data_IF_276635550375
#
_entry.id   IF_276635550375
#
_cell.length_a   1.000
_cell.length_b   1.000
_cell.length_c   1.000
_cell.angle_alpha   90.00
_cell.angle_beta   90.00
_cell.angle_gamma   90.00
#
_symmetry.space_group_name_H-M   'P 1'
#
loop_
_entity.id
_entity.type
_entity.pdbx_description
1 polymer ?
#
# COMPACT_ATOMS: atom_id res chain seq x y z
N UNK A 1 56.94 -78.09 -23.38
CA UNK A 1 57.76 -76.52 -24.31
C UNK A 1 56.71 -75.10 -23.56
N UNK A 2 57.65 -74.39 -23.05
CA UNK A 2 57.66 -72.86 -23.33
C UNK A 2 56.08 -72.07 -23.51
N UNK A 3 55.99 -70.75 -22.72
CA UNK A 3 56.19 -69.88 -21.59
C UNK A 3 55.20 -68.99 -20.77
N UNK A 4 55.09 -69.22 -19.41
CA UNK A 4 55.36 -68.01 -19.06
C UNK A 4 54.88 -66.22 -19.25
N UNK A 5 54.00 -65.67 -18.92
CA UNK A 5 54.00 -64.21 -18.53
C UNK A 5 52.80 -64.03 -17.87
N UNK A 6 53.23 -62.88 -16.71
CA UNK A 6 53.24 -62.81 -15.87
C UNK A 6 52.09 -61.60 -15.49
N UNK A 7 51.16 -61.26 -14.99
CA UNK A 7 50.37 -59.93 -14.98
C UNK A 7 50.53 -59.24 -13.40
N UNK A 8 50.46 -58.26 -14.02
CA UNK A 8 50.42 -56.80 -12.24
C UNK A 8 49.57 -57.10 -11.66
N UNK A 9 49.58 -57.00 -10.67
CA UNK A 9 48.39 -56.85 -9.40
C UNK A 9 48.85 -55.19 -9.14
N UNK A 10 47.54 -54.22 -9.72
CA UNK A 10 47.99 -52.80 -9.45
C UNK A 10 46.85 -52.68 -8.23
N UNK A 11 47.65 -52.53 -6.93
CA UNK A 11 46.76 -52.10 -5.68
C UNK A 11 46.53 -50.53 -5.98
N UNK A 12 45.27 -50.32 -6.02
CA UNK A 12 44.36 -49.17 -6.17
C UNK A 12 44.53 -48.10 -4.26
N UNK A 13 44.80 -47.19 -3.85
CA UNK A 13 45.20 -46.75 -2.68
C UNK A 13 43.73 -45.53 -3.15
N UNK A 14 42.43 -45.45 -2.52
CA UNK A 14 41.62 -44.69 -2.48
C UNK A 14 42.05 -43.50 -1.70
N UNK A 15 42.44 -42.31 -1.77
CA UNK A 15 42.75 -41.12 -1.28
C UNK A 15 40.85 -40.43 -1.43
N UNK A 16 40.41 -40.55 0.29
CA UNK A 16 39.23 -40.31 1.03
C UNK A 16 39.51 -38.39 0.34
N UNK A 17 38.90 -37.69 -0.48
CA UNK A 17 38.78 -36.63 -0.69
C UNK A 17 37.47 -36.17 0.41
N UNK A 18 37.45 -35.32 1.48
CA UNK A 18 36.80 -34.59 2.25
C UNK A 18 36.43 -33.37 1.85
N UNK A 19 35.53 -33.13 1.20
CA UNK A 19 34.67 -31.94 0.50
C UNK A 19 34.25 -31.04 1.68
N UNK A 20 35.72 -30.54 1.75
CA UNK A 20 35.50 -28.89 3.10
C UNK A 20 34.05 -28.40 2.35
N UNK A 21 33.23 -28.24 2.70
CA UNK A 21 32.07 -27.52 2.18
C UNK A 21 32.55 -25.95 2.45
N UNK A 22 33.00 -25.07 1.69
CA UNK A 22 33.16 -24.03 1.92
C UNK A 22 32.11 -22.99 2.54
N UNK A 23 31.88 -22.30 3.34
CA UNK A 23 30.58 -21.64 3.64
C UNK A 23 29.88 -20.44 2.59
N UNK A 24 29.07 -21.04 1.95
CA UNK A 24 28.36 -20.10 0.99
C UNK A 24 28.34 -18.64 1.60
N UNK A 25 29.36 -17.96 0.87
CA UNK A 25 28.86 -16.38 1.40
C UNK A 25 27.21 -16.04 1.46
N UNK A 26 26.61 -15.38 2.48
CA UNK A 26 25.77 -15.09 2.58
C UNK A 26 25.70 -13.77 1.26
N UNK A 27 24.89 -13.76 0.08
CA UNK A 27 24.49 -12.93 -0.70
C UNK A 27 24.21 -11.25 0.18
N UNK A 28 24.96 -9.92 0.00
CA UNK A 28 24.51 -9.22 0.27
C UNK A 28 22.86 -9.31 0.09
N UNK A 29 22.04 -8.19 0.65
CA UNK A 29 20.41 -8.18 0.73
C UNK A 29 20.94 -6.92 -1.30
N UNK A 30 20.29 -7.22 -1.75
CA UNK A 30 20.08 -6.50 -3.08
C UNK A 30 19.67 -4.91 -2.88
N UNK A 31 20.73 -3.87 -3.26
CA UNK A 31 19.70 -2.40 -2.74
C UNK A 31 18.77 -2.16 -3.60
N UNK A 32 18.28 -1.18 -2.92
CA UNK A 32 16.81 -0.71 -2.92
C UNK A 32 16.67 0.41 -4.28
N UNK A 33 15.62 -0.43 -5.13
CA UNK A 33 15.24 0.19 -6.72
C UNK A 33 14.32 1.46 -6.72
N UNK A 34 15.09 2.38 -7.37
CA UNK A 34 14.32 3.51 -7.81
C UNK A 34 13.61 3.05 -9.10
N UNK A 35 12.29 3.81 -8.50
CA UNK A 35 10.82 3.52 -9.48
C UNK A 35 10.31 4.52 -10.42
N UNK A 36 9.61 4.70 -11.49
CA UNK A 36 8.90 5.48 -11.57
C UNK A 36 7.79 4.92 -12.36
N UNK A 37 6.36 5.57 -11.93
CA UNK A 37 5.28 4.94 -12.71
C UNK A 37 4.10 6.14 -13.10
N UNK A 38 3.06 6.01 -13.47
CA UNK A 38 2.70 6.53 -14.14
C UNK A 38 0.57 6.93 -13.47
N UNK A 39 0.37 8.08 -13.07
CA UNK A 39 -0.74 8.25 -12.38
C UNK A 39 -1.94 8.33 -13.82
N UNK A 40 -3.45 7.89 -13.41
CA UNK A 40 -4.21 8.46 -14.86
C UNK A 40 -4.41 9.60 -15.15
N UNK A 41 -3.81 10.89 -13.93
CA UNK A 41 -3.81 11.55 -14.80
C UNK A 41 -2.73 12.45 -15.43
N UNK A 42 -1.59 11.31 -15.46
CA UNK A 42 -0.67 11.86 -16.27
C UNK A 42 0.85 12.53 -15.27
N UNK A 43 0.27 12.41 -14.38
CA UNK A 43 1.65 12.82 -13.00
C UNK A 43 2.63 11.50 -13.18
N UNK A 44 3.85 11.70 -12.78
CA UNK A 44 5.15 10.72 -12.74
C UNK A 44 5.40 10.79 -10.97
N UNK A 45 5.19 9.13 -11.09
CA UNK A 45 5.17 9.13 -8.78
C UNK A 45 6.84 8.36 -9.23
N UNK A 46 7.64 8.71 -8.04
CA UNK A 46 8.93 8.08 -7.77
C UNK A 46 8.53 7.29 -6.44
N UNK A 47 9.06 6.01 -6.70
CA UNK A 47 9.27 4.75 -4.80
C UNK A 47 10.38 4.41 -5.21
N UNK A 48 10.71 3.60 -4.00
CA UNK A 48 11.62 2.85 -3.76
C UNK A 48 11.25 1.59 -3.24
N UNK A 49 11.56 0.53 -4.50
CA UNK A 49 11.60 -1.27 -3.88
C UNK A 49 12.31 -1.64 -3.14
N UNK A 50 12.07 -2.47 -2.31
CA UNK A 50 12.60 -2.77 -1.17
C UNK A 50 12.70 -4.74 -1.58
N UNK A 51 13.27 -5.55 -2.31
CA UNK A 51 13.15 -6.68 -2.83
C UNK A 51 13.40 -7.49 -1.93
N UNK A 52 12.50 -8.81 -1.11
CA UNK A 52 12.47 -9.73 -0.44
C UNK A 52 13.09 -10.77 -1.27
N UNK A 53 14.72 -11.46 -0.81
CA UNK A 53 14.93 -12.95 -1.29
C UNK A 53 14.60 -14.00 -0.81
N UNK A 54 13.50 -13.96 0.00
CA UNK A 54 12.81 -14.70 0.68
C UNK A 54 11.74 -15.24 0.08
N UNK A 55 11.37 -16.20 -0.37
CA UNK A 55 10.19 -16.72 -1.63
C UNK A 55 9.72 -15.68 -2.78
N UNK A 56 10.36 -14.18 -3.01
CA UNK A 56 10.25 -13.17 -3.84
C UNK A 56 9.07 -13.11 -4.44
N UNK A 57 8.64 -14.09 -5.80
CA UNK A 57 7.72 -14.53 -6.22
C UNK A 57 6.31 -14.75 -5.37
N UNK A 58 6.18 -14.87 -4.14
CA UNK A 58 5.42 -15.36 -3.18
C UNK A 58 5.17 -14.31 -2.32
N UNK A 59 6.03 -13.54 -2.13
CA UNK A 59 6.09 -12.77 -0.37
C UNK A 59 5.22 -11.61 -0.87
N UNK A 60 4.32 -11.48 0.49
CA UNK A 60 3.72 -10.22 0.02
C UNK A 60 4.09 -8.80 0.21
N UNK A 61 3.76 -7.69 -0.23
CA UNK A 61 4.17 -5.67 0.18
C UNK A 61 3.77 -5.59 1.01
N UNK A 62 4.45 -4.66 1.19
CA UNK A 62 4.28 -3.90 1.94
C UNK A 62 3.58 -2.35 1.81
N UNK A 63 3.11 -1.59 1.65
CA UNK A 63 3.26 0.10 0.93
C UNK A 63 3.24 0.52 2.22
N UNK A 64 4.28 1.95 2.01
CA UNK A 64 4.52 3.02 3.04
C UNK A 64 3.37 3.91 3.13
N UNK A 65 2.91 4.31 3.77
CA UNK A 65 2.25 5.76 3.71
C UNK A 65 2.59 7.10 4.52
N UNK A 66 3.33 7.69 4.30
CA UNK A 66 3.03 9.04 5.54
C UNK A 66 2.36 9.93 5.13
N UNK A 67 1.69 10.77 6.01
CA UNK A 67 0.75 11.91 5.40
C UNK A 67 1.24 13.28 4.71
N UNK A 68 0.17 13.03 3.77
CA UNK A 68 0.54 14.14 2.74
C UNK A 68 0.59 15.24 3.03
N UNK A 69 1.23 16.36 2.65
CA UNK A 69 1.21 17.74 3.17
C UNK A 69 2.76 18.41 3.17
N UNK A 70 2.81 19.96 3.41
CA UNK A 70 3.98 20.66 3.21
C UNK A 70 5.12 19.96 4.61
N UNK A 71 6.45 19.54 4.20
CA UNK A 71 7.17 19.15 5.32
C UNK A 71 7.60 17.72 5.79
N UNK A 72 6.50 16.71 4.88
CA UNK A 72 6.10 15.88 5.63
C UNK A 72 6.72 14.88 4.27
N UNK A 73 7.57 13.96 4.52
CA UNK A 73 8.23 12.66 3.61
C UNK A 73 8.95 11.85 4.39
N UNK A 74 9.16 10.86 3.38
CA UNK A 74 9.63 9.51 4.09
C UNK A 74 10.94 9.28 4.64
N UNK A 75 11.87 10.90 4.97
CA UNK A 75 12.88 11.11 6.07
C UNK A 75 12.30 11.29 7.37
N UNK A 76 11.24 11.69 7.56
CA UNK A 76 11.03 11.94 8.51
C UNK A 76 11.09 10.73 9.78
N UNK A 77 11.51 10.20 10.68
CA UNK A 77 11.09 8.97 11.23
C UNK A 77 12.24 7.67 10.80
N UNK A 78 11.57 6.44 11.14
CA UNK A 78 12.83 5.34 10.77
C UNK A 78 12.41 4.34 9.63
N UNK A 79 11.29 4.81 8.42
CA UNK A 79 11.32 4.49 7.91
C UNK A 79 11.72 3.02 7.07
N UNK A 80 13.23 3.58 6.53
CA UNK A 80 13.98 2.58 6.49
C UNK A 80 14.88 1.73 7.26
N UNK A 81 14.87 1.55 8.51
CA UNK A 81 14.98 0.29 9.53
C UNK A 81 13.69 -0.23 9.33
N UNK A 82 12.61 0.49 9.68
CA UNK A 82 11.62 -0.67 9.80
C UNK A 82 11.47 -1.36 7.62
N UNK A 83 11.76 -0.65 7.31
CA UNK A 83 11.64 -1.69 5.80
C UNK A 83 12.94 -2.65 5.47
N UNK A 84 13.96 -2.39 6.14
CA UNK A 84 15.23 -3.51 6.46
C UNK A 84 14.50 -4.32 7.22
N UNK A 85 13.94 -4.34 8.09
CA UNK A 85 13.01 -5.46 9.21
C UNK A 85 12.35 -6.03 9.19
N UNK A 86 11.36 -5.60 7.55
CA UNK A 86 10.38 -6.36 6.89
C UNK A 86 10.93 -6.98 6.40
N UNK A 87 11.89 -6.40 5.29
CA UNK A 87 12.39 -7.32 4.24
C UNK A 87 13.59 -8.09 4.36
N UNK A 88 13.53 -8.09 5.96
CA UNK A 88 14.73 -9.16 6.65
C UNK A 88 13.58 -10.71 7.04
N UNK A 89 12.55 -10.27 7.11
CA UNK A 89 11.12 -11.31 7.50
C UNK A 89 10.55 -11.58 6.13
N UNK A 90 10.59 -11.55 4.82
CA UNK A 90 10.27 -11.94 3.62
C UNK A 90 9.14 -11.13 3.36
N UNK A 91 9.11 -9.80 3.57
CA UNK A 91 8.32 -8.69 3.06
C UNK A 91 8.47 -8.22 1.86
N UNK A 92 8.26 -7.83 0.75
CA UNK A 92 8.71 -6.87 -0.14
C UNK A 92 7.69 -5.43 0.68
N UNK A 93 8.92 -4.56 0.22
CA UNK A 93 8.52 -3.20 0.95
C UNK A 93 8.69 -1.82 -0.30
N UNK A 94 7.29 -1.14 -0.73
CA UNK A 94 7.12 -0.09 -1.49
C UNK A 94 6.91 0.99 -0.57
N UNK A 95 7.98 2.11 -0.93
CA UNK A 95 7.94 3.62 -0.21
C UNK A 95 7.36 4.18 -1.71
N UNK A 96 6.54 5.18 -1.72
CA UNK A 96 6.85 6.57 -2.92
C UNK A 96 6.30 7.66 -2.73
N UNK A 97 7.01 8.82 -3.24
CA UNK A 97 6.37 10.03 -2.98
C UNK A 97 5.19 10.68 -3.41
N UNK A 98 4.29 11.18 -2.52
CA UNK A 98 3.09 11.85 -2.90
C UNK A 98 3.48 12.97 -3.85
N UNK A 99 1.99 13.06 -5.34
CA UNK A 99 2.13 13.83 -5.99
C UNK A 99 2.46 15.05 -5.45
N UNK A 100 3.42 15.79 -6.34
CA UNK A 100 4.25 17.20 -5.20
C UNK A 100 5.05 16.67 -4.28
N UNK A 101 5.23 15.85 -4.07
CA UNK A 101 6.19 15.74 -2.81
C UNK A 101 7.72 15.05 -3.12
N UNK A 102 8.99 15.02 -2.88
CA UNK A 102 9.89 14.41 -3.36
C UNK A 102 10.17 14.64 -4.41
N UNK A 103 10.81 13.17 -4.95
CA UNK A 103 10.59 13.40 -6.85
C UNK A 103 9.48 13.47 -7.30
N UNK A 104 8.56 13.01 -6.89
CA UNK A 104 6.97 12.93 -7.42
C UNK A 104 6.55 14.42 -8.20
N UNK A 105 7.31 15.15 -8.90
CA UNK A 105 6.92 16.33 -9.03
C UNK A 105 6.39 16.43 -10.83
N UNK A 106 6.73 16.04 -11.35
CA UNK A 106 6.76 15.76 -13.06
C UNK A 106 5.03 15.41 -12.89
N UNK A 107 4.71 16.68 -14.77
CA UNK A 107 3.15 16.30 -15.11
C UNK A 107 3.92 16.03 -16.09
N UNK A 108 3.90 14.41 -16.25
CA UNK A 108 4.29 13.77 -18.55
C UNK A 108 2.75 14.01 -18.96
N UNK A 109 1.82 14.55 -19.01
CA UNK A 109 0.89 14.54 -19.44
C UNK A 109 0.06 15.81 -19.10
N UNK A 110 0.39 16.81 -19.17
CA UNK A 110 -0.30 18.28 -18.59
C UNK A 110 -1.58 18.49 -19.67
N UNK A 111 -2.09 18.34 -20.18
CA UNK A 111 -2.95 18.44 -21.27
C UNK A 111 -4.13 17.58 -20.24
N UNK A 112 -3.93 16.13 -20.14
CA UNK A 112 -4.76 15.49 -19.11
C UNK A 112 -4.74 15.56 -17.44
N UNK A 113 -3.70 16.03 -17.36
CA UNK A 113 -3.65 16.84 -15.64
C UNK A 113 -5.08 17.65 -15.50
N UNK A 114 -4.62 19.21 -16.50
CA UNK A 114 -5.40 19.87 -16.33
C UNK A 114 -6.48 19.86 -17.05
N UNK A 115 -6.78 19.03 -17.91
CA UNK A 115 -8.52 18.85 -18.22
C UNK A 115 -9.17 17.81 -17.92
N UNK A 116 -8.47 16.84 -17.68
CA UNK A 116 -9.59 15.85 -17.27
C UNK A 116 -10.86 15.73 -16.31
N UNK A 117 -12.01 14.87 -17.13
CA UNK A 117 -13.36 15.64 -15.74
C UNK A 117 -13.80 14.97 -14.52
N UNK A 118 -12.58 13.53 -14.35
CA UNK A 118 -12.89 13.14 -13.17
C UNK A 118 -12.27 13.91 -12.23
N UNK A 119 -11.59 14.74 -12.02
CA UNK A 119 -10.52 15.54 -11.28
C UNK A 119 -11.26 17.24 -11.28
N UNK A 120 -11.39 17.30 -12.84
CA UNK A 120 -11.26 18.75 -13.11
C UNK A 120 -12.73 19.02 -13.42
N UNK A 121 -13.71 18.21 -13.22
CA UNK A 121 -15.53 18.14 -13.37
C UNK A 121 -16.15 19.32 -12.16
N UNK A 122 -17.63 19.58 -11.73
CA UNK A 122 -18.13 20.39 -11.38
C UNK A 122 -17.44 20.69 -10.47
N UNK A 123 -16.65 20.27 -9.46
CA UNK A 123 -15.90 20.89 -8.29
C UNK A 123 -14.20 21.53 -8.65
N UNK A 124 -13.58 21.01 -9.54
CA UNK A 124 -12.68 21.20 -10.18
C UNK A 124 -10.77 21.07 -8.60
N UNK A 125 -10.67 20.19 -8.76
CA UNK A 125 -9.73 19.83 -7.79
C UNK A 125 -8.59 20.77 -7.59
N UNK A 126 -8.30 21.07 -9.14
CA UNK A 126 -7.07 21.47 -9.44
C UNK A 126 -7.14 23.18 -9.65
N UNK A 127 -8.43 23.49 -8.89
CA UNK A 127 -8.98 25.01 -8.63
C UNK A 127 -7.60 25.36 -6.73
N UNK A 128 -7.12 24.18 -6.15
CA UNK A 128 -6.71 24.01 -5.35
C UNK A 128 -5.28 24.20 -5.50
N UNK A 129 -4.55 24.45 -6.54
CA UNK A 129 -3.14 24.79 -7.32
C UNK A 129 -2.79 25.71 -7.17
N UNK A 130 -1.76 26.85 -7.10
CA UNK A 130 -0.97 28.19 -7.45
C UNK A 130 -1.58 27.78 -9.34
N UNK A 131 -1.89 28.92 -9.66
CA UNK A 131 -2.35 29.08 -11.13
C UNK A 131 -3.32 27.84 -11.67
N UNK A 132 -3.93 27.24 -11.00
CA UNK A 132 -4.99 26.57 -11.68
C UNK A 132 -6.54 27.29 -11.40
N UNK A 133 -7.44 26.92 -12.63
CA UNK A 133 -7.07 26.22 -13.67
C UNK A 133 -6.48 27.10 -14.90
N UNK A 134 -5.74 26.15 -15.54
CA UNK A 134 -4.54 26.17 -16.42
C UNK A 134 -4.54 27.91 -17.08
N UNK A 135 -3.63 28.66 -16.59
CA UNK A 135 -3.30 29.71 -16.57
C UNK A 135 -2.10 29.57 -17.74
N UNK A 136 -1.80 29.78 -18.87
CA UNK A 136 -0.88 29.89 -20.19
C UNK A 136 0.29 30.60 -19.90
N UNK A 137 1.42 30.75 -19.68
CA UNK A 137 1.80 29.00 -20.09
C UNK A 137 1.62 27.60 -19.17
N UNK A 138 1.41 26.30 -19.55
CA UNK A 138 0.16 25.66 -18.95
C UNK A 138 1.80 24.93 -17.76
N UNK A 139 1.35 24.55 -16.47
CA UNK A 139 2.65 24.33 -15.68
C UNK A 139 2.70 22.78 -15.92
N UNK A 140 3.69 22.48 -16.14
CA UNK A 140 4.49 20.89 -15.97
C UNK A 140 4.57 20.20 -14.69
N UNK A 141 5.01 21.27 -14.16
CA UNK A 141 5.55 20.56 -12.65
C UNK A 141 4.35 20.80 -11.76
N UNK A 142 4.45 20.45 -10.81
CA UNK A 142 3.13 20.29 -9.32
C UNK A 142 4.30 20.11 -7.97
N UNK A 143 3.91 20.78 -6.88
CA UNK A 143 4.77 20.86 -6.04
C UNK A 143 3.81 21.35 -4.83
N UNK A 144 4.05 20.06 -3.88
CA UNK A 144 3.02 20.58 -2.30
C UNK A 144 2.83 21.45 -1.98
N UNK A 145 3.90 22.58 -2.35
CA UNK A 145 4.13 24.03 -1.36
C UNK A 145 3.19 24.72 -2.69
N UNK A 146 2.44 24.37 -3.49
CA UNK A 146 1.63 24.97 -4.33
C UNK A 146 0.08 24.75 -4.24
N UNK A 147 -0.22 23.73 -3.53
CA UNK A 147 -1.52 23.23 -2.90
C UNK A 147 -2.13 24.58 -1.64
N UNK A 148 -2.97 25.48 -2.54
CA UNK A 148 -3.20 26.58 -1.68
C UNK A 148 -4.44 26.58 -0.73
N UNK A 149 -4.93 24.98 -0.89
CA UNK A 149 -5.55 24.01 0.22
C UNK A 149 -5.24 22.62 0.17
N UNK A 150 -4.42 22.41 0.86
CA UNK A 150 -3.51 21.06 0.55
C UNK A 150 -4.77 20.10 1.06
N UNK A 151 -5.97 20.47 1.97
CA UNK A 151 -6.78 20.21 3.32
C UNK A 151 -8.00 19.32 1.80
N UNK A 152 -8.18 20.11 1.47
CA UNK A 152 -9.29 19.65 0.24
C UNK A 152 -8.62 19.11 -1.03
N UNK A 153 -7.67 19.42 -1.34
CA UNK A 153 -6.85 18.12 -2.32
C UNK A 153 -6.57 17.27 -2.07
N UNK A 154 -6.63 16.76 -0.50
CA UNK A 154 -6.29 15.50 -0.20
C UNK A 154 -6.83 14.48 -0.73
N UNK A 155 -7.99 14.55 -0.88
CA UNK A 155 -8.82 13.07 -2.04
C UNK A 155 -8.04 12.87 -3.17
N UNK A 156 -7.21 13.70 -3.53
CA UNK A 156 -6.89 13.34 -4.98
C UNK A 156 -5.90 12.29 -5.22
N UNK A 157 -5.01 12.46 -3.73
CA UNK A 157 -3.94 11.15 -3.58
C UNK A 157 -4.83 9.96 -3.35
N UNK A 158 -5.85 9.71 -3.48
CA UNK A 158 -6.19 8.60 -4.07
C UNK A 158 -6.27 7.69 -5.28
N UNK A 159 -5.66 8.85 -6.32
CA UNK A 159 -5.22 8.00 -7.41
C UNK A 159 -3.66 8.09 -7.78
N UNK A 160 -3.21 8.74 -6.70
CA UNK A 160 -1.77 8.10 -6.25
C UNK A 160 -1.65 6.90 -6.06
N UNK A 161 -2.70 6.04 -5.51
CA UNK A 161 -3.02 4.75 -4.62
C UNK A 161 -3.49 3.93 -5.90
N UNK A 162 -4.09 4.49 -6.50
CA UNK A 162 -4.38 3.72 -7.71
C UNK A 162 -3.30 3.40 -8.35
N UNK A 163 -2.09 4.82 -8.99
CA UNK A 163 -0.97 4.28 -9.68
C UNK A 163 -0.67 3.46 -9.02
N UNK A 164 0.02 3.71 -8.07
CA UNK A 164 0.48 2.37 -7.06
C UNK A 164 0.27 1.03 -7.01
N UNK A 165 -1.18 0.37 -6.83
CA UNK A 165 -1.61 -0.40 -6.52
C UNK A 165 -1.41 -0.85 -8.21
N UNK A 166 -1.45 -0.26 -9.63
CA UNK A 166 -0.97 -0.70 -10.79
C UNK A 166 0.40 -0.97 -10.92
N UNK A 167 1.06 -0.17 -10.74
CA UNK A 167 2.77 -0.38 -10.78
C UNK A 167 3.00 -2.02 -9.92
N UNK A 168 2.25 -2.10 -8.80
CA UNK A 168 2.64 -3.52 -8.27
C UNK A 168 1.94 -4.30 -9.13
N UNK A 169 0.70 -4.66 -9.07
CA UNK A 169 -0.32 -5.51 -9.95
C UNK A 169 0.76 -5.87 -11.17
N UNK A 170 1.45 -5.14 -11.64
CA UNK A 170 2.48 -5.25 -13.40
C UNK A 170 3.38 -6.03 -12.51
N UNK A 171 4.27 -6.10 -11.60
CA UNK A 171 4.97 -6.69 -10.95
C UNK A 171 4.56 -8.01 -10.36
N UNK A 172 3.27 -7.89 -9.80
CA UNK A 172 2.88 -9.71 -9.47
C UNK A 172 3.21 -9.96 -10.80
N UNK A 173 2.03 -9.44 -12.01
CA UNK A 173 1.94 -10.39 -13.15
C UNK A 173 3.25 -10.60 -14.00
N UNK A 174 4.51 -9.92 -13.62
CA UNK A 174 5.69 -10.25 -13.82
C UNK A 174 5.88 -11.47 -12.85
N UNK A 175 4.94 -12.19 -12.07
CA UNK A 175 5.47 -12.80 -11.00
C UNK A 175 6.83 -12.49 -10.19
N UNK A 176 6.95 -11.23 -9.52
CA UNK A 176 8.13 -10.95 -8.75
C UNK A 176 7.61 -10.33 -7.85
N UNK A 177 6.21 -10.32 -7.16
CA UNK A 177 5.80 -9.64 -6.01
C UNK A 177 4.36 -10.47 -6.26
N UNK A 178 3.90 -10.76 -4.82
CA UNK A 178 2.59 -11.28 -4.53
C UNK A 178 1.34 -10.26 -4.44
N UNK A 179 0.53 -9.73 -5.06
CA UNK A 179 -0.47 -8.67 -4.59
C UNK A 179 -2.00 -9.61 -4.29
N UNK A 180 -1.89 -10.72 -4.12
CA UNK A 180 -2.74 -11.49 -2.98
C UNK A 180 -2.53 -11.67 -1.92
N UNK A 181 -1.14 -10.56 -1.40
CA UNK A 181 -1.37 -10.17 0.19
C UNK A 181 -0.51 -9.08 0.21
N UNK A 182 -0.77 -7.80 0.07
CA UNK A 182 -0.58 -6.27 0.27
C UNK A 182 -1.14 -5.87 2.02
N UNK A 183 -0.15 -5.14 2.28
CA UNK A 183 -0.37 -4.64 3.88
C UNK A 183 -0.14 -3.26 3.40
N UNK A 184 -0.92 -2.23 4.40
CA UNK A 184 -0.96 -1.13 4.13
C UNK A 184 -0.36 -0.46 5.27
N UNK A 185 0.64 0.49 5.79
CA UNK A 185 1.62 0.37 6.65
C UNK A 185 1.81 2.22 6.53
N UNK A 186 0.90 3.50 7.21
CA UNK A 186 0.93 4.54 7.20
C UNK A 186 0.96 5.18 8.62
N UNK A 187 1.46 6.58 8.93
CA UNK A 187 0.90 7.68 9.91
C UNK A 187 0.47 8.58 9.65
N UNK A 188 -0.71 9.20 10.97
CA UNK A 188 -1.25 10.66 10.46
C UNK A 188 -2.50 9.97 9.82
N UNK A 189 -2.34 11.41 9.00
CA UNK A 189 -3.61 10.98 7.74
C UNK A 189 -3.62 10.46 6.82
N UNK A 190 -2.57 9.33 6.99
CA UNK A 190 -2.20 8.61 5.96
C UNK A 190 -3.81 7.69 6.37
N UNK A 191 -3.88 7.36 7.88
CA UNK A 191 -5.35 6.49 8.21
C UNK A 191 -6.23 6.66 7.58
N UNK A 192 -6.72 7.69 7.51
CA UNK A 192 -8.03 8.70 6.62
C UNK A 192 -7.87 7.98 5.08
N UNK A 193 -6.45 8.11 4.48
CA UNK A 193 -6.03 7.93 3.01
C UNK A 193 -6.67 6.56 2.95
N UNK A 194 -5.89 5.59 3.71
CA UNK A 194 -6.13 4.23 3.61
C UNK A 194 -7.51 3.77 3.80
N UNK A 195 -8.61 4.25 4.74
CA UNK A 195 -9.30 3.89 5.14
C UNK A 195 -10.52 3.63 3.63
N UNK A 196 -10.20 5.39 3.11
CA UNK A 196 -10.80 5.71 2.13
C UNK A 196 -10.59 4.52 0.44
N UNK A 197 -9.32 4.49 0.59
CA UNK A 197 -8.63 3.62 -0.42
C UNK A 197 -9.10 1.95 -0.38
N UNK A 198 -9.04 1.55 0.87
CA UNK A 198 -9.94 0.28 1.45
C UNK A 198 -10.80 0.33 0.53
N UNK A 199 -11.79 1.14 0.70
CA UNK A 199 -13.50 1.43 0.56
C UNK A 199 -13.46 1.38 -1.31
N UNK A 200 -12.63 2.14 -1.85
CA UNK A 200 -12.41 2.26 -3.12
C UNK A 200 -11.88 0.74 -3.67
N UNK A 201 -10.63 -0.19 -3.16
CA UNK A 201 -10.85 -1.62 -3.86
C UNK A 201 -11.37 -2.70 -3.90
N UNK A 202 -12.88 -2.45 -2.76
CA UNK A 202 -13.98 -3.59 -2.44
C UNK A 202 -14.95 -2.98 -3.50
N UNK A 203 -14.65 -1.92 -4.15
CA UNK A 203 -15.37 -1.96 -5.24
C UNK A 203 -14.90 -1.40 -6.86
N UNK A 204 -13.48 -2.11 -6.82
CA UNK A 204 -12.72 -2.49 -7.57
C UNK A 204 -12.71 -4.19 -7.97
N UNK A 205 -12.92 -4.45 -9.35
CA UNK A 205 -12.76 -5.63 -10.17
C UNK A 205 -11.39 -6.25 -9.03
N UNK A 206 -11.02 -7.61 -8.65
CA UNK A 206 -9.36 -7.79 -8.41
C UNK A 206 -8.95 -8.29 -9.56
N UNK A 207 -9.29 -8.50 -10.72
CA UNK A 207 -8.38 -8.86 -12.71
C UNK A 207 -9.37 -8.18 -13.47
N UNK A 208 -8.88 -7.68 -14.39
CA UNK A 208 -8.99 -6.95 -14.93
C UNK A 208 -10.58 -7.66 -15.75
N UNK A 209 -11.58 -6.95 -15.48
CA UNK A 209 -12.97 -7.37 -16.19
C UNK A 209 -12.60 -7.64 -17.88
N UNK A 210 -13.35 -8.76 -17.86
CA UNK A 210 -13.55 -9.78 -19.85
C UNK A 210 -14.39 -8.42 -20.71
N UNK A 211 -14.32 -8.38 -21.72
CA UNK A 211 -14.40 -7.41 -22.44
C UNK A 211 -16.12 -7.33 -22.42
N UNK A 212 -17.13 -8.21 -22.37
CA UNK A 212 -18.35 -8.78 -22.25
C UNK A 212 -18.92 -7.97 -20.85
N UNK A 213 -17.95 -8.02 -19.86
CA UNK A 213 -18.45 -7.19 -18.57
C UNK A 213 -18.22 -5.70 -18.64
N UNK A 214 -17.65 -5.09 -19.49
CA UNK A 214 -17.90 -3.59 -19.56
C UNK A 214 -18.80 -2.81 -20.16
N UNK A 215 -19.87 -3.34 -21.10
CA UNK A 215 -20.87 -2.80 -21.17
C UNK A 215 -20.55 -2.72 -23.22
N UNK A 216 -21.57 -2.60 -23.50
CA UNK A 216 -21.44 -2.11 -25.38
C UNK A 216 -21.37 -0.82 -25.04
N UNK A 217 -19.95 -0.68 -25.83
CA UNK A 217 -19.10 0.33 -25.86
C UNK A 217 -18.18 0.97 -25.17
N UNK A 218 -18.09 0.60 -24.35
CA UNK A 218 -17.37 0.25 -23.19
C UNK A 218 -15.32 0.12 -23.84
N UNK A 219 -14.63 1.08 -23.92
CA UNK A 219 -13.22 0.75 -24.44
C UNK A 219 -12.30 -0.05 -22.93
N UNK A 220 -12.88 0.33 -22.39
CA UNK A 220 -11.56 -0.50 -20.83
C UNK A 220 -12.29 -0.04 -19.95
N UNK A 221 -11.95 -0.58 -18.58
CA UNK A 221 -11.76 -0.06 -17.50
C UNK A 221 -11.33 0.84 -17.08
N UNK A 222 -11.88 2.02 -16.53
CA UNK A 222 -11.25 3.79 -16.25
C UNK A 222 -11.11 4.35 -15.10
N UNK A 223 -12.13 4.18 -14.40
CA UNK A 223 -12.63 4.54 -13.14
C UNK A 223 -13.10 3.70 -11.96
N UNK A 224 -13.49 3.51 -11.02
CA UNK A 224 -13.45 3.08 -9.59
C UNK A 224 -14.99 4.02 -8.83
N UNK A 225 -15.85 3.44 -8.32
CA UNK A 225 -16.56 2.25 -9.17
C UNK A 225 -17.34 2.46 -10.69
N UNK A 226 -16.68 1.37 -11.63
CA UNK A 226 -17.58 1.31 -13.10
C UNK A 226 -18.76 0.28 -12.88
N UNK A 227 -19.55 0.48 -13.68
CA UNK A 227 -20.52 -0.31 -13.55
C UNK A 227 -20.07 -1.58 -14.63
N UNK A 228 -20.60 -2.43 -13.89
CA UNK A 228 -20.43 -4.06 -14.94
C UNK A 228 -21.20 -4.77 -14.80
N UNK A 229 -21.14 -4.83 -16.37
CA UNK A 229 -23.02 -6.25 -16.79
C UNK A 229 -22.16 -7.45 -16.65
N UNK A 230 -23.32 -8.45 -15.60
CA UNK A 230 -23.08 -9.71 -14.94
C UNK A 230 -22.05 -9.52 -14.12
N UNK A 231 -21.98 -11.03 -13.42
CA UNK A 231 -21.89 -11.14 -11.83
C UNK A 231 -20.15 -10.44 -11.62
N UNK A 232 -20.44 -9.65 -10.58
CA UNK A 232 -18.92 -8.80 -9.95
C UNK A 232 -17.82 -9.96 -9.93
N UNK A 233 -16.64 -10.02 -10.66
CA UNK A 233 -15.70 -10.84 -10.01
C UNK A 233 -15.29 -10.65 -8.40
N UNK A 234 -14.42 -11.06 -8.21
CA UNK A 234 -13.68 -11.06 -6.94
C UNK A 234 -13.30 -9.99 -6.45
N UNK A 235 -13.13 -8.93 -5.56
CA UNK A 235 -13.37 -7.36 -5.47
C UNK A 235 -11.57 -7.45 -5.01
N UNK A 236 -11.12 -6.14 -5.20
CA UNK A 236 -9.91 -6.17 -4.99
C UNK A 236 -9.45 -5.60 -3.29
N UNK A 237 -10.42 -5.61 -2.71
CA UNK A 237 -10.48 -5.39 -1.56
C UNK A 237 -9.89 -6.56 -0.67
N UNK A 238 -10.20 -7.95 -1.52
CA UNK A 238 -9.98 -9.00 -0.83
C UNK A 238 -8.51 -9.55 -0.64
N UNK A 239 -7.78 -8.75 -1.39
CA UNK A 239 -6.46 -8.77 -1.75
C UNK A 239 -5.56 -7.98 -0.70
N UNK A 240 -5.85 -7.14 0.11
CA UNK A 240 -4.94 -6.51 1.59
C UNK A 240 -5.64 -7.46 2.24
N UNK A 241 -4.54 -8.21 2.82
CA UNK A 241 -4.17 -8.76 3.95
C UNK A 241 -4.19 -8.17 5.28
N UNK A 242 -3.91 -6.54 5.37
CA UNK A 242 -4.26 -6.11 6.68
C UNK A 242 -3.48 -4.54 6.58
N UNK A 243 -3.84 -3.76 7.61
CA UNK A 243 -3.46 -2.40 7.71
C UNK A 243 -3.07 -2.31 9.19
N UNK A 244 -2.16 -0.99 8.85
CA UNK A 244 -1.30 -0.32 10.31
C UNK A 244 -1.52 0.97 10.09
N UNK A 245 -1.44 1.86 11.41
CA UNK A 245 -1.94 3.02 11.36
C UNK A 245 -1.22 2.96 12.63
N UNK A 246 -0.09 4.18 12.68
CA UNK A 246 0.29 4.99 13.38
C UNK A 246 0.05 6.42 14.10
N UNK A 247 -0.65 6.82 15.18
CA UNK A 247 -0.99 7.69 15.76
C UNK A 247 -2.11 7.66 14.33
N UNK A 248 -3.17 7.26 14.44
CA UNK A 248 -3.95 8.09 13.13
C UNK A 248 -4.25 9.00 13.31
N UNK A 249 -4.87 9.87 11.84
CA UNK A 249 -5.03 10.89 12.36
C UNK A 249 -6.27 11.30 10.60
N UNK A 250 -7.25 12.37 10.92
CA UNK A 250 -8.31 12.90 9.82
C UNK A 250 -8.30 14.10 9.89
N UNK A 251 -7.76 14.98 8.53
CA UNK A 251 -8.03 15.68 8.30
C UNK A 251 -9.43 16.60 8.28
N UNK A 252 -9.41 18.11 9.17
CA UNK A 252 -10.61 18.55 9.28
C UNK A 252 -11.57 18.89 8.15
N UNK A 253 -10.99 18.57 7.08
CA UNK A 253 -11.93 18.72 5.65
C UNK A 253 -12.84 17.57 5.66
N UNK A 254 -11.86 16.76 6.47
CA UNK A 254 -13.00 15.03 6.17
C UNK A 254 -13.84 14.58 6.77
N UNK A 255 -15.14 15.01 6.84
CA UNK A 255 -16.32 15.00 7.74
C UNK A 255 -16.43 13.42 8.50
N UNK A 256 -16.81 13.40 9.83
CA UNK A 256 -16.74 12.03 10.35
C UNK A 256 -17.74 11.08 10.50
N UNK A 257 -18.75 11.66 10.03
CA UNK A 257 -19.83 11.03 8.94
C UNK A 257 -19.77 10.37 7.72
N UNK A 258 -18.93 11.50 7.49
CA UNK A 258 -18.07 11.05 6.05
C UNK A 258 -17.03 9.30 6.16
N UNK A 259 -16.71 9.47 6.98
CA UNK A 259 -15.49 8.06 7.23
C UNK A 259 -16.08 7.30 7.63
N UNK A 260 -17.26 7.30 8.59
CA UNK A 260 -18.45 6.12 9.00
C UNK A 260 -18.87 5.29 7.61
N UNK A 261 -19.39 6.20 6.87
CA UNK A 261 -20.29 6.23 5.73
C UNK A 261 -19.30 4.90 5.02
N UNK A 262 -18.00 4.66 4.86
CA UNK A 262 -17.05 4.64 3.60
C UNK A 262 -17.48 2.92 4.31
N UNK A 263 -17.12 2.66 5.69
CA UNK A 263 -17.36 1.26 6.13
C UNK A 263 -19.27 1.10 6.17
N UNK A 264 -19.88 1.81 7.15
CA UNK A 264 -21.33 1.54 6.73
C UNK A 264 -22.05 0.99 5.83
N UNK A 265 -21.99 2.10 4.70
CA UNK A 265 -22.71 2.45 3.68
C UNK A 265 -21.49 1.73 2.10
N UNK A 266 -20.36 1.68 2.18
CA UNK A 266 -20.22 1.99 0.59
C UNK A 266 -19.29 0.95 0.80
N UNK A 267 -18.35 -0.39 1.72
CA UNK A 267 -17.96 -1.12 1.82
C UNK A 267 -17.84 -1.84 3.85
N UNK A 268 -19.05 -2.46 4.09
CA UNK A 268 -19.17 -3.49 5.11
C UNK A 268 -17.97 -4.55 5.05
N UNK A 269 -17.80 -5.29 4.08
CA UNK A 269 -16.40 -5.94 4.10
C UNK A 269 -15.37 -5.21 4.78
N UNK A 270 -15.03 -4.45 4.45
CA UNK A 270 -13.81 -3.88 5.42
C UNK A 270 -13.38 -4.31 6.73
N UNK A 271 -14.81 -4.22 7.38
CA UNK A 271 -14.45 -4.93 8.69
C UNK A 271 -13.91 -6.19 8.87
N UNK A 272 -14.46 -7.16 7.98
CA UNK A 272 -14.42 -8.61 8.72
C UNK A 272 -13.41 -9.20 7.26
N UNK A 273 -12.99 -8.83 6.59
CA UNK A 273 -11.72 -9.02 5.95
C UNK A 273 -10.54 -8.82 5.96
N UNK A 274 -10.42 -6.91 6.53
CA UNK A 274 -8.90 -6.26 6.30
C UNK A 274 -8.73 -5.94 7.71
N UNK A 275 -7.98 -7.10 8.48
CA UNK A 275 -7.66 -6.47 10.00
C UNK A 275 -6.65 -5.02 10.16
N UNK A 276 -6.71 -4.57 11.05
CA UNK A 276 -6.11 -3.55 11.69
C UNK A 276 -5.79 -3.35 12.89
N UNK A 277 -4.51 -2.29 12.77
CA UNK A 277 -3.52 -2.70 13.57
C UNK A 277 -3.07 -0.75 13.86
N UNK A 278 -4.07 -0.36 15.33
CA UNK A 278 -3.55 1.12 15.16
C UNK A 278 -2.51 1.38 16.39
N UNK A 279 -1.51 1.93 16.13
CA UNK A 279 -1.01 2.06 17.57
C UNK A 279 -0.75 3.55 17.80
N UNK A 280 -0.40 4.02 19.36
CA UNK A 280 -0.41 5.76 19.77
C UNK A 280 0.42 5.69 20.95
N UNK A 281 1.24 6.40 20.97
CA UNK A 281 1.96 6.79 22.36
C UNK A 281 1.44 7.14 23.91
N UNK A 282 1.22 6.62 24.83
CA UNK A 282 0.85 6.85 25.89
C UNK A 282 0.35 8.17 26.54
N UNK A 283 1.60 9.35 25.70
CA UNK A 283 0.77 10.88 26.04
C UNK A 283 0.56 11.09 24.81
N UNK A 284 0.07 10.58 23.56
CA UNK A 284 -0.40 11.06 22.45
C UNK A 284 -1.68 11.01 22.35
N UNK A 285 -2.28 11.95 23.12
CA UNK A 285 -3.63 12.30 23.44
C UNK A 285 -4.61 12.21 21.89
N UNK A 286 -4.24 13.16 20.89
CA UNK A 286 -4.46 12.96 19.79
C UNK A 286 -4.82 11.41 19.04
N UNK A 287 -3.47 11.06 19.31
CA UNK A 287 -3.68 9.59 18.42
C UNK A 287 -4.38 8.22 18.39
N UNK A 288 -4.57 9.19 20.21
CA UNK A 288 -5.48 8.41 20.69
C UNK A 288 -7.15 8.42 20.66
N UNK A 289 -7.62 9.65 20.83
CA UNK A 289 -8.90 9.56 20.63
C UNK A 289 -8.86 9.55 18.80
N UNK A 290 -8.12 9.46 17.44
CA UNK A 290 -8.59 9.37 16.71
C UNK A 290 -8.47 7.68 16.70
N UNK A 291 -7.18 6.64 17.02
CA UNK A 291 -7.44 5.76 17.13
C UNK A 291 -8.53 5.18 17.23
N UNK A 292 -9.17 5.37 18.62
CA UNK A 292 -10.69 5.49 19.00
C UNK A 292 -11.64 5.54 18.50
N UNK A 293 -11.40 6.52 17.63
CA UNK A 293 -12.86 7.02 16.48
C UNK A 293 -12.56 5.73 15.45
N UNK A 294 -11.58 5.51 14.85
CA UNK A 294 -11.23 4.46 13.78
C UNK A 294 -11.70 3.19 13.84
N UNK A 295 -11.31 3.05 15.12
CA UNK A 295 -11.24 1.43 16.05
C UNK A 295 -13.06 1.27 16.40
N UNK A 296 -13.03 2.28 17.17
CA UNK A 296 -14.85 2.15 18.00
C UNK A 296 -15.93 2.59 17.14
N UNK A 297 -15.51 3.39 16.36
CA UNK A 297 -16.92 3.96 15.32
C UNK A 297 -17.01 4.12 13.89
N UNK A 298 -15.98 3.88 13.26
CA UNK A 298 -15.90 3.59 11.82
C UNK A 298 -15.69 1.99 11.69
N UNK A 299 -14.80 1.26 12.68
CA UNK A 299 -14.89 -0.19 11.81
C UNK A 299 -15.92 -0.93 13.47
N UNK A 300 -16.06 -0.12 14.29
CA UNK A 300 -17.39 -0.61 15.14
C UNK A 300 -16.87 -2.06 15.58
N UNK A 301 -15.41 -2.17 16.07
CA UNK A 301 -14.75 -3.27 16.46
C UNK A 301 -15.17 -4.02 17.64
N UNK A 302 -15.95 -3.20 18.83
CA UNK A 302 -16.79 -4.10 19.98
C UNK A 302 -17.64 -3.72 20.09
N UNK A 303 -18.63 -4.23 18.92
CA UNK A 303 -20.02 -3.82 18.69
C UNK A 303 -20.88 -4.17 19.99
N UNK A 304 -21.70 -3.31 20.56
CA UNK A 304 -22.72 -3.68 20.96
C UNK A 304 -23.95 -4.72 20.84
N UNK A 305 -24.36 -5.89 21.99
CA UNK A 305 -24.89 -6.93 21.56
C UNK A 305 -26.05 -6.97 20.86
N UNK A 306 -26.62 -5.64 20.88
CA UNK A 306 -27.92 -5.31 20.08
C UNK A 306 -27.59 -4.93 18.37
N UNK A 307 -26.01 -4.31 17.86
CA UNK A 307 -26.52 -4.57 16.36
C UNK A 307 -26.09 -5.64 15.36
N UNK A 308 -26.12 -6.89 16.18
CA UNK A 308 -25.89 -7.77 15.38
C UNK A 308 -24.69 -8.01 14.57
N UNK A 309 -23.58 -7.44 15.07
CA UNK A 309 -22.37 -7.65 14.45
C UNK A 309 -21.44 -8.00 15.16
N UNK A 310 -20.66 -8.83 14.85
CA UNK A 310 -19.78 -9.62 15.12
C UNK A 310 -18.12 -8.67 15.84
N UNK A 311 -18.15 -9.24 16.78
CA UNK A 311 -16.36 -8.08 17.32
C UNK A 311 -15.33 -8.58 16.13
N UNK A 312 -14.26 -7.92 15.90
CA UNK A 312 -13.60 -8.08 15.23
C UNK A 312 -12.00 -8.54 15.80
N UNK A 313 -11.99 -9.82 16.00
CA UNK A 313 -11.11 -10.09 16.98
C UNK A 313 -9.47 -10.25 16.03
N UNK A 314 -9.64 -10.05 14.90
CA UNK A 314 -8.06 -9.89 14.68
C UNK A 314 -7.62 -8.06 14.14
N UNK A 315 -8.55 -6.95 14.51
CA UNK A 315 -8.11 -5.42 14.79
C UNK A 315 -7.92 -5.12 15.95
N UNK A 316 -6.95 -4.18 16.31
CA UNK A 316 -6.41 -4.01 17.59
C UNK A 316 -6.27 -2.42 17.56
N UNK A 317 -6.27 -1.59 18.81
CA UNK A 317 -6.40 -0.69 19.40
C UNK A 317 -4.86 -0.78 20.36
N UNK A 318 -3.38 -0.81 20.21
CA UNK A 318 -3.15 -0.40 21.10
C UNK A 318 -1.52 0.88 21.86
N UNK A 319 -1.57 0.61 22.73
CA UNK A 319 -0.91 1.97 23.23
C UNK A 319 0.33 1.64 23.59
N UNK A 320 1.04 2.08 22.89
CA UNK A 320 2.49 1.96 23.25
C UNK A 320 3.41 2.49 24.34
N UNK A 321 3.66 1.88 25.58
CA UNK A 321 3.81 2.42 26.81
C UNK A 321 5.10 2.77 26.64
N UNK A 322 5.75 4.15 27.23
CA UNK A 322 7.04 4.52 27.37
C UNK A 322 7.68 5.37 26.44
N UNK A 323 6.35 5.38 25.22
CA UNK A 323 6.77 6.52 23.63
C UNK A 323 6.28 7.47 24.13
N UNK A 324 6.07 8.20 25.38
CA UNK A 324 5.61 9.62 25.42
C UNK A 324 5.20 10.23 24.60
N UNK A 325 5.36 11.09 24.32
CA UNK A 325 4.55 12.18 23.34
C UNK A 325 4.80 11.96 21.51
N UNK A 326 5.57 10.96 21.82
CA UNK A 326 5.95 10.32 19.96
C UNK A 326 4.76 10.44 19.18
N UNK A 327 4.64 10.58 18.23
CA UNK A 327 3.21 10.38 17.45
C UNK A 327 3.28 10.57 16.01
N UNK A 328 2.93 9.89 15.39
CA UNK A 328 2.93 9.42 13.74
C UNK A 328 4.16 8.46 13.50
N UNK A 329 4.92 8.73 12.34
CA UNK A 329 6.36 8.51 12.37
C UNK A 329 6.90 8.75 12.86
N UNK A 330 6.93 9.57 14.12
CA UNK A 330 7.93 9.48 15.06
C UNK A 330 7.63 8.47 16.28
N UNK A 331 6.72 7.61 16.15
CA UNK A 331 6.61 6.54 17.00
C UNK A 331 7.84 5.39 16.29
N UNK A 332 8.22 5.72 14.96
CA UNK A 332 9.45 5.04 14.44
C UNK A 332 10.87 4.95 15.27
N UNK A 333 11.88 3.99 15.11
CA UNK A 333 13.30 4.24 15.46
C UNK A 333 14.22 4.54 16.66
N UNK A 334 12.81 5.46 17.64
CA UNK A 334 13.05 6.17 18.98
C UNK A 334 13.63 4.53 19.65
N UNK A 335 14.69 3.94 20.05
CA UNK A 335 14.90 3.38 20.44
C UNK A 335 13.94 2.04 21.57
N UNK A 336 12.83 2.40 21.10
CA UNK A 336 12.00 1.60 21.77
C UNK A 336 11.22 0.30 20.41
N UNK A 337 12.13 -1.06 20.26
CA UNK A 337 11.81 -1.67 19.41
C UNK A 337 10.43 -2.17 19.42
N UNK A 338 9.69 -1.87 20.36
CA UNK A 338 8.33 -2.43 20.58
C UNK A 338 7.37 -2.50 19.77
N UNK A 339 7.50 -0.80 19.18
CA UNK A 339 6.48 -0.70 18.01
C UNK A 339 7.20 -1.37 16.75
N UNK A 340 7.88 -1.49 15.96
CA UNK A 340 8.39 -2.39 14.89
C UNK A 340 8.07 -3.93 15.47
N UNK A 341 8.33 -4.11 16.61
CA UNK A 341 8.45 -5.55 16.85
C UNK A 341 6.46 -5.94 16.79
N UNK A 342 6.24 -5.55 17.26
CA UNK A 342 4.71 -5.37 17.34
C UNK A 342 4.00 -5.26 15.78
N UNK A 343 4.65 -4.52 15.26
CA UNK A 343 4.30 -4.28 13.36
C UNK A 343 4.24 -5.78 12.88
N UNK A 344 5.55 -6.14 13.39
CA UNK A 344 5.77 -7.13 12.67
C UNK A 344 5.17 -8.79 12.66
N UNK A 345 4.67 -8.56 14.11
CA UNK A 345 4.28 -9.86 15.17
C UNK A 345 2.82 -9.75 14.28
N UNK A 346 1.89 -8.51 14.23
CA UNK A 346 1.19 -8.77 13.51
C UNK A 346 0.74 -9.27 11.95
N UNK A 347 1.55 -8.66 11.39
CA UNK A 347 1.96 -9.06 9.95
C UNK A 347 1.96 -10.24 10.21
N UNK A 348 2.91 -11.08 10.81
CA UNK A 348 3.23 -12.26 10.75
C UNK A 348 2.33 -13.40 11.11
N UNK A 349 1.43 -12.60 12.13
CA UNK A 349 0.45 -13.47 12.62
C UNK A 349 -0.99 -14.23 11.13
N UNK A 350 -1.18 -12.84 10.74
CA UNK A 350 -2.53 -12.45 9.71
C UNK A 350 -1.40 -13.53 8.19
N UNK A 351 -0.63 -13.05 7.92
CA UNK A 351 0.36 -14.11 6.70
C UNK A 351 0.98 -15.40 7.15
N UNK A 352 0.44 -15.68 8.00
CA UNK A 352 0.38 -17.04 7.85
C UNK A 352 -1.09 -18.41 7.40
N UNK A 353 -2.34 -17.13 7.62
CA UNK A 353 -3.31 -17.65 6.85
C UNK A 353 -3.25 -16.94 4.91
N UNK A 354 -2.65 -15.75 5.35
CA UNK A 354 -2.55 -14.98 3.64
C UNK A 354 -1.48 -15.62 2.63
N UNK A 355 -0.79 -16.34 3.38
CA UNK A 355 0.62 -17.21 2.36
C UNK A 355 0.23 -18.62 1.77
N UNK A 356 -1.26 -18.94 2.44
CA UNK A 356 -2.07 -19.67 1.18
C UNK A 356 -3.04 -19.71 0.29
N UNK A 357 -3.28 -18.03 0.37
CA UNK A 357 -4.01 -17.19 -0.69
C UNK A 357 -2.88 -17.36 -1.96
N UNK A 358 -3.68 -18.26 -3.11
CA UNK A 358 -2.70 -18.13 -4.56
C UNK A 358 -2.95 -16.37 -5.38
N UNK A 359 -1.39 -16.58 -5.74
CA UNK A 359 -1.19 -15.36 -6.68
C UNK A 359 -2.19 -15.38 -7.81
N UNK A 360 -3.11 -13.97 -8.15
CA UNK A 360 -3.80 -14.10 -9.32
C UNK A 360 -2.88 -13.47 -10.49
N UNK A 361 -3.27 -13.72 -11.19
CA UNK A 361 -2.92 -12.52 -12.33
C UNK A 361 -4.34 -10.94 -12.75
N UNK A 362 -3.22 -10.12 -12.56
CA UNK A 362 -4.46 -8.90 -12.54
C UNK A 362 -4.86 -8.45 -14.14
N UNK A 363 -4.24 -8.55 -14.96
CA UNK A 363 -4.59 -7.99 -16.58
C UNK A 363 -5.00 -6.33 -16.27
N UNK A 364 -4.52 -5.62 -15.56
CA UNK A 364 -4.32 -4.15 -15.82
C UNK A 364 -3.37 -3.64 -16.42
N UNK A 365 -3.52 -3.27 -17.81
CA UNK A 365 -2.28 -2.52 -18.14
C UNK A 365 -2.33 -0.91 -18.51
N UNK A 366 -3.60 -0.26 -18.26
CA UNK A 366 -3.78 1.46 -17.51
C UNK A 366 -4.14 1.45 -16.54
N UNK A 367 -3.85 2.98 -15.77
CA UNK A 367 -4.02 3.62 -14.89
C UNK A 367 -5.56 3.81 -14.88
N UNK A 368 -6.28 3.82 -14.07
CA UNK A 368 -7.86 4.05 -13.93
C UNK A 368 -7.87 5.06 -12.90
N UNK A 369 -8.89 5.44 -12.37
CA UNK A 369 -9.40 6.71 -11.83
C UNK A 369 -9.73 6.52 -10.30
N UNK A 370 -9.81 6.92 -9.84
CA UNK A 370 -10.84 7.09 -8.57
C UNK A 370 -12.01 7.81 -8.88
N UNK A 371 -13.54 8.02 -8.77
CA UNK A 371 -14.84 8.55 -8.77
C UNK A 371 -14.66 9.14 -7.40
N UNK A 372 -14.05 9.99 -6.54
CA UNK A 372 -14.01 10.68 -5.82
C UNK A 372 -15.77 11.22 -5.35
N UNK A 373 -16.30 11.38 -5.91
CA UNK A 373 -17.87 11.59 -6.04
C UNK A 373 -18.40 10.99 -5.51
N UNK A 374 -18.46 9.73 -6.01
CA UNK A 374 -19.22 8.33 -5.52
C UNK A 374 -18.88 8.10 -4.37
N UNK A 375 -17.81 8.52 -3.48
CA UNK A 375 -17.24 8.39 -1.88
C UNK A 375 -17.49 9.65 -1.11
N UNK A 376 -18.37 10.29 -1.97
CA UNK A 376 -18.52 11.49 -1.06
C UNK A 376 -17.39 12.73 -1.13
N UNK A 377 -16.94 12.30 -1.18
CA UNK A 377 -15.68 13.29 -1.51
C UNK A 377 -16.02 14.64 -2.69
N UNK A 378 -15.96 16.42 -1.84
CA UNK A 378 -16.56 17.47 -2.62
C UNK A 378 -14.89 18.12 -2.21
N UNK A 379 -15.04 18.71 -3.97
CA UNK A 379 -13.72 20.05 -4.08
C UNK A 379 -13.96 20.77 -2.60
#
# INVERSE_FOLDING_TARGET
MRRWLAAPVVLFAAIGLASVSAPRAAAQPAPPEEESFLTADGVQLKGVFHATDKNAGAAPVVVFMYPPGADRDMTKGDWVGLAQLLNKNGYHVFRFDWRGHGKSNDIKDTRRFWENSYLNGPGNFNAYIRGGPPRKPVKNELFVKDLTRAERYFPVYLNDLAAVRLHLDTKNDNRTINTSSIYLLGAGDAATLGMAWLTTEWQRPAVFPAPGLLGLNVAGYEFVPQRLTGAFPNEGGQDFAGAIWLSPSRPASVPDTLVKQWVSTYSSKIREFNPMLFLYADKDAAGKKQGEFFFNEVLVANPKKTSGLKPLDQTFLTEVKGAQQLSGVKLLGNGNPKVEDTILQFMTAIQKERAKVPSKTRGYNNPYFIDLRFYGFKP
#
